data_IF_878042359697
#
_entry.id   IF_878042359697
#
_cell.length_a   1.000
_cell.length_b   1.000
_cell.length_c   1.000
_cell.angle_alpha   90.00
_cell.angle_beta   90.00
_cell.angle_gamma   90.00
#
_symmetry.space_group_name_H-M   'P 1'
#
loop_
_entity.id
_entity.type
_entity.pdbx_description
1 polymer ?
#
# COMPACT_ATOMS: atom_id res chain seq x y z
N UNK A 1 -3.64 -5.18 -5.04
CA UNK A 1 -2.34 -4.72 -4.38
C UNK A 1 -1.33 -5.34 -3.97
N UNK A 2 -1.06 -6.63 -3.22
CA UNK A 2 -0.12 -7.66 -3.13
C UNK A 2 0.57 -8.07 -4.34
N UNK A 3 -0.41 -8.40 -5.70
CA UNK A 3 -0.10 -8.51 -6.91
C UNK A 3 0.77 -7.43 -7.60
N UNK A 4 1.56 -6.59 -7.13
CA UNK A 4 2.54 -5.27 -7.72
C UNK A 4 3.99 -6.15 -7.17
N UNK A 5 3.93 -7.26 -6.45
CA UNK A 5 5.30 -7.56 -5.62
C UNK A 5 5.83 -8.77 -6.25
N UNK A 6 5.09 -9.60 -7.11
CA UNK A 6 5.48 -10.38 -8.03
C UNK A 6 5.28 -10.81 -9.40
N UNK A 7 4.81 -9.22 -9.90
CA UNK A 7 4.96 -9.34 -11.01
C UNK A 7 5.83 -9.93 -12.25
N UNK A 8 4.82 -10.63 -13.38
CA UNK A 8 6.27 -11.01 -14.17
C UNK A 8 6.71 -12.53 -13.98
N UNK A 9 6.63 -12.77 -12.76
CA UNK A 9 7.01 -14.48 -12.21
C UNK A 9 6.26 -15.22 -11.29
N UNK A 10 5.09 -14.88 -11.07
CA UNK A 10 4.34 -15.50 -10.15
C UNK A 10 2.85 -16.44 -11.15
N UNK A 11 2.72 -17.76 -11.31
CA UNK A 11 1.89 -18.54 -12.09
C UNK A 11 0.12 -17.96 -12.00
N UNK A 12 -0.19 -17.97 -13.06
CA UNK A 12 -1.71 -17.11 -13.31
C UNK A 12 -2.50 -18.00 -12.35
N UNK A 13 -2.76 -19.24 -12.57
CA UNK A 13 -3.73 -20.27 -11.91
C UNK A 13 -3.60 -20.34 -10.45
N UNK A 14 -2.69 -20.70 -10.39
CA UNK A 14 -1.85 -20.36 -8.56
C UNK A 14 -2.61 -18.51 -7.88
N UNK A 15 -2.15 -17.84 -8.99
CA UNK A 15 -2.73 -16.11 -8.03
C UNK A 15 -4.28 -16.26 -7.94
N UNK A 16 -5.00 -16.84 -8.92
CA UNK A 16 -6.03 -16.90 -8.69
C UNK A 16 -6.46 -17.45 -7.50
N UNK A 17 -6.34 -18.98 -7.10
CA UNK A 17 -6.43 -19.71 -6.27
C UNK A 17 -6.09 -18.57 -4.74
N UNK A 18 -4.68 -18.32 -4.72
CA UNK A 18 -4.08 -17.22 -4.02
C UNK A 18 -5.16 -16.05 -3.43
N UNK A 19 -5.80 -15.13 -4.59
CA UNK A 19 -6.78 -14.19 -3.93
C UNK A 19 -7.53 -14.73 -3.40
N UNK A 20 -7.92 -15.59 -4.02
CA UNK A 20 -9.26 -16.26 -3.64
C UNK A 20 -9.22 -16.57 -1.74
N UNK A 21 -8.45 -17.32 -1.54
CA UNK A 21 -8.11 -17.83 -0.14
C UNK A 21 -7.37 -16.21 0.26
N UNK A 22 -6.35 -15.62 0.57
CA UNK A 22 -6.22 -14.88 0.88
C UNK A 22 -7.35 -13.20 1.36
N UNK A 23 -7.92 -13.11 0.55
CA UNK A 23 -9.12 -12.43 0.89
C UNK A 23 -10.50 -12.99 1.49
N UNK A 24 -10.45 -14.25 1.50
CA UNK A 24 -11.44 -15.06 2.23
C UNK A 24 -10.72 -15.24 3.84
N UNK A 25 -9.56 -15.22 3.78
CA UNK A 25 -9.17 -15.78 5.56
C UNK A 25 -7.99 -14.75 5.61
N UNK A 26 -7.65 -13.92 5.04
CA UNK A 26 -7.03 -12.77 6.03
C UNK A 26 -7.55 -11.61 5.72
N UNK A 27 -8.16 -11.10 4.62
CA UNK A 27 -8.58 -9.29 4.26
C UNK A 27 -9.85 -9.72 5.51
N UNK A 28 -10.97 -10.16 4.57
CA UNK A 28 -12.45 -10.49 5.42
C UNK A 28 -11.99 -10.48 6.98
N UNK A 29 -11.29 -11.50 7.58
CA UNK A 29 -11.20 -11.53 9.19
C UNK A 29 -10.39 -10.03 9.79
N UNK A 30 -9.33 -9.23 9.27
CA UNK A 30 -8.93 -8.40 9.42
C UNK A 30 -9.75 -6.56 9.26
N UNK A 31 -10.63 -7.00 8.24
CA UNK A 31 -11.78 -6.00 7.89
C UNK A 31 -12.79 -6.34 9.44
N UNK A 32 -13.38 -7.28 9.99
CA UNK A 32 -14.05 -7.39 10.66
C UNK A 32 -13.46 -6.81 11.39
N UNK A 33 -12.27 -7.56 12.11
CA UNK A 33 -11.62 -7.06 13.58
C UNK A 33 -11.46 -5.37 13.44
N UNK A 34 -11.16 -4.58 12.56
CA UNK A 34 -10.91 -3.41 12.45
C UNK A 34 -12.67 -2.33 11.96
N UNK A 35 -13.26 -2.86 11.37
CA UNK A 35 -14.34 -2.26 11.20
C UNK A 35 -15.77 -2.62 11.60
N UNK A 36 -15.91 -3.62 12.12
CA UNK A 36 -16.78 -4.01 12.63
C UNK A 36 -17.29 -3.50 14.21
N UNK A 37 -18.45 -3.22 14.26
CA UNK A 37 -18.46 -2.61 15.44
C UNK A 37 -18.45 -3.54 16.64
N UNK A 38 -18.36 -5.33 16.83
CA UNK A 38 -17.64 -6.37 17.76
C UNK A 38 -16.45 -6.34 17.50
N UNK A 39 -16.27 -5.79 16.79
CA UNK A 39 -14.31 -6.05 16.29
C UNK A 39 -13.04 -5.80 17.58
N UNK A 40 -12.31 -6.80 17.74
CA UNK A 40 -11.70 -6.39 18.91
C UNK A 40 -11.03 -5.39 18.77
N UNK A 41 -10.63 -4.76 17.55
CA UNK A 41 -9.22 -3.93 17.30
C UNK A 41 -10.14 -2.27 17.42
N UNK A 42 -10.93 -2.34 16.67
CA UNK A 42 -12.49 -1.42 17.18
C UNK A 42 -12.62 -1.26 18.32
N UNK A 43 -12.52 -2.58 19.49
CA UNK A 43 -12.95 -2.38 20.75
C UNK A 43 -11.71 -1.82 21.69
N UNK A 44 -10.99 -2.32 21.25
CA UNK A 44 -9.34 -1.11 22.12
C UNK A 44 -9.53 0.20 21.69
N UNK A 45 -10.41 0.96 20.58
CA UNK A 45 -10.20 2.25 20.45
C UNK A 45 -9.21 2.02 18.90
N UNK A 46 -8.79 1.40 18.40
CA UNK A 46 -7.56 2.14 16.94
C UNK A 46 -8.53 2.27 16.00
N UNK A 47 -8.45 3.19 14.96
CA UNK A 47 -8.77 4.18 14.25
C UNK A 47 -8.51 3.92 13.15
N UNK A 48 -8.80 3.02 11.71
CA UNK A 48 -8.30 3.56 10.69
C UNK A 48 -9.38 3.52 9.75
N UNK A 49 -9.73 4.90 9.25
CA UNK A 49 -10.38 5.70 8.46
C UNK A 49 -10.70 4.79 6.82
N UNK A 50 -9.87 4.43 6.11
CA UNK A 50 -10.22 3.66 4.80
C UNK A 50 -9.05 2.70 4.07
N UNK A 51 -8.49 2.57 5.65
CA UNK A 51 -7.54 0.89 5.29
C UNK A 51 -6.65 1.13 5.31
N UNK A 52 -5.46 2.24 6.27
CA UNK A 52 -4.05 2.17 6.51
C UNK A 52 -3.49 0.63 6.95
N UNK A 53 -4.53 0.08 7.97
CA UNK A 53 -4.18 -1.21 8.51
C UNK A 53 -4.86 -2.14 7.78
N UNK A 54 -6.13 -1.94 7.42
CA UNK A 54 -6.86 -2.85 6.44
C UNK A 54 -6.55 -3.55 5.44
N UNK A 55 -6.05 -2.60 4.61
CA UNK A 55 -5.53 -2.64 3.37
C UNK A 55 -4.22 -2.46 3.47
N UNK A 56 -3.20 -1.47 3.74
CA UNK A 56 -1.59 -1.38 3.21
C UNK A 56 -1.46 -2.45 3.95
N UNK A 57 -1.44 -2.42 5.44
CA UNK A 57 -0.48 -2.39 6.32
C UNK A 57 -0.39 -4.45 6.42
N UNK A 58 -1.45 -4.89 5.98
CA UNK A 58 -1.96 -6.11 5.24
C UNK A 58 -1.07 -6.50 4.23
N UNK A 59 -1.64 -5.76 3.12
CA UNK A 59 -1.20 -6.15 1.75
C UNK A 59 0.55 -6.02 1.44
N UNK A 60 0.78 -5.04 2.29
CA UNK A 60 2.35 -4.72 1.89
C UNK A 60 3.20 -5.67 2.72
N UNK A 61 2.84 -6.43 4.29
CA UNK A 61 3.48 -7.47 4.40
C UNK A 61 3.38 -8.81 3.94
N UNK A 62 1.71 -9.29 3.41
CA UNK A 62 1.69 -9.78 2.06
C UNK A 62 2.78 -10.18 1.27
N UNK A 63 2.93 -8.54 0.54
CA UNK A 63 4.10 -8.42 -0.91
C UNK A 63 5.22 -9.14 -0.41
N UNK A 64 5.73 -8.33 0.48
CA UNK A 64 6.92 -8.88 1.01
C UNK A 64 7.42 -10.24 1.26
N UNK A 65 6.39 -11.21 2.08
CA UNK A 65 6.33 -12.28 2.18
C UNK A 65 6.16 -12.69 0.63
N UNK A 66 4.85 -12.95 -0.20
CA UNK A 66 5.16 -13.17 -1.62
C UNK A 66 6.14 -13.13 -1.92
N UNK A 67 6.89 -12.13 -2.28
CA UNK A 67 7.89 -11.64 -3.17
C UNK A 67 9.42 -12.55 -2.68
N UNK A 68 9.59 -12.56 -1.01
CA UNK A 68 10.31 -13.89 -0.52
C UNK A 68 10.58 -15.04 -1.27
N UNK A 69 8.86 -15.47 -0.99
CA UNK A 69 8.70 -17.24 -1.47
C UNK A 69 9.12 -17.34 -3.03
N UNK A 70 8.41 -16.30 -4.12
CA UNK A 70 8.62 -16.55 -5.27
C UNK A 70 10.03 -16.01 -6.19
N UNK A 71 10.85 -15.34 -4.90
CA UNK A 71 12.24 -15.21 -5.35
C UNK A 71 12.55 -13.75 -6.61
N UNK A 72 13.64 -13.67 -6.78
CA UNK A 72 13.68 -12.49 -7.36
C UNK A 72 13.56 -13.11 -8.77
N UNK A 73 13.12 -11.73 -9.83
CA UNK A 73 13.10 -12.18 -11.45
C UNK A 73 14.74 -12.01 -11.96
N UNK A 74 14.36 -13.09 -12.88
CA UNK A 74 15.92 -13.45 -13.86
C UNK A 74 16.56 -12.51 -14.32
N UNK A 75 15.89 -10.92 -14.38
CA UNK A 75 16.23 -10.16 -15.49
C UNK A 75 16.64 -8.69 -14.52
N UNK A 76 16.27 -8.76 -13.33
CA UNK A 76 16.54 -7.73 -12.30
C UNK A 76 17.76 -7.42 -12.13
N UNK A 77 19.08 -7.86 -12.43
CA UNK A 77 20.15 -7.24 -12.37
C UNK A 77 20.30 -6.49 -13.50
N UNK A 78 19.71 -6.62 -14.36
CA UNK A 78 19.91 -5.82 -15.99
C UNK A 78 19.10 -4.11 -15.35
N UNK A 79 18.86 -3.72 -14.32
CA UNK A 79 18.12 -2.75 -14.18
C UNK A 79 16.99 -2.70 -14.02
N UNK A 80 15.42 -2.29 -13.96
CA UNK A 80 14.38 -2.49 -13.43
C UNK A 80 13.88 -0.95 -14.21
N UNK A 81 13.58 -0.42 -15.41
CA UNK A 81 13.27 0.82 -16.06
C UNK A 81 11.77 0.51 -16.11
N UNK A 82 11.03 1.70 -16.11
CA UNK A 82 9.59 1.52 -16.47
C UNK A 82 9.20 1.76 -17.86
N UNK A 83 8.57 0.79 -18.00
CA UNK A 83 8.24 0.43 -19.65
C UNK A 83 7.86 1.59 -20.53
N UNK A 84 6.91 2.57 -19.82
CA UNK A 84 6.42 3.74 -20.49
C UNK A 84 6.51 4.76 -19.33
N UNK A 85 7.01 5.71 -19.53
CA UNK A 85 6.67 6.89 -18.17
C UNK A 85 5.48 7.65 -18.42
N UNK A 86 5.38 7.63 -19.51
CA UNK A 86 3.95 8.67 -19.75
C UNK A 86 2.60 7.72 -19.35
N UNK A 87 2.79 6.11 -19.75
CA UNK A 87 1.54 5.58 -18.84
C UNK A 87 1.50 5.39 -17.42
N UNK A 88 2.69 5.52 -16.48
CA UNK A 88 3.01 5.36 -15.44
C UNK A 88 2.73 6.90 -14.40
N UNK A 89 2.50 8.37 -15.44
CA UNK A 89 2.09 8.98 -15.13
C UNK A 89 0.41 8.93 -15.65
N UNK A 90 0.23 8.75 -16.18
CA UNK A 90 -1.57 8.45 -16.62
C UNK A 90 -1.90 8.02 -15.21
N UNK A 91 -1.37 6.73 -15.22
CA UNK A 91 -2.28 5.82 -13.94
C UNK A 91 -2.15 6.24 -12.83
N UNK A 92 -0.87 6.90 -12.29
CA UNK A 92 -0.66 7.87 -11.08
C UNK A 92 -1.82 9.14 -11.30
N UNK A 93 -3.09 9.56 -12.08
CA UNK A 93 -3.42 10.48 -12.00
C UNK A 93 -4.52 9.97 -12.03
N UNK A 94 -4.83 8.79 -12.65
CA UNK A 94 -6.10 8.05 -12.53
C UNK A 94 -6.16 7.54 -11.04
N UNK A 95 -5.23 6.85 -10.46
CA UNK A 95 -5.19 6.46 -9.02
C UNK A 95 -5.66 7.60 -8.15
N UNK A 96 -4.76 8.88 -8.23
CA UNK A 96 -4.68 10.18 -7.54
C UNK A 96 -6.50 10.11 -7.14
N UNK A 97 -6.87 10.53 -8.55
CA UNK A 97 -8.35 10.97 -8.63
C UNK A 97 -9.58 9.70 -8.19
N UNK A 98 -9.23 8.24 -8.34
CA UNK A 98 -10.09 7.29 -7.74
C UNK A 98 -9.81 7.38 -6.50
N UNK A 99 -8.85 8.08 -5.75
CA UNK A 99 -8.27 7.91 -4.06
C UNK A 99 -8.95 8.87 -3.70
N UNK A 100 -9.66 9.87 -4.10
CA UNK A 100 -10.31 10.78 -3.32
C UNK A 100 -11.95 10.06 -3.09
N UNK A 101 -12.07 9.03 -4.28
CA UNK A 101 -13.34 8.32 -3.65
C UNK A 101 -13.12 7.48 -2.64
N UNK A 102 -11.92 7.00 -2.63
CA UNK A 102 -11.51 5.76 -1.56
C UNK A 102 -11.29 6.32 -0.51
N UNK A 103 -11.11 7.57 -0.11
CA UNK A 103 -11.05 8.02 1.37
C UNK A 103 -12.17 8.86 1.76
N UNK A 104 -12.56 10.00 0.83
CA UNK A 104 -13.85 10.75 1.31
C UNK A 104 -14.86 9.48 1.20
N UNK A 105 -15.20 8.75 0.35
CA UNK A 105 -16.07 7.83 0.46
C UNK A 105 -16.16 6.93 1.47
N UNK A 106 -15.19 6.88 1.86
CA UNK A 106 -15.06 6.24 3.32
C UNK A 106 -15.91 6.12 4.34
N UNK A 107 -15.62 8.27 4.19
CA UNK A 107 -17.05 8.51 5.22
C UNK A 107 -18.61 8.01 5.47
N UNK A 108 -18.56 7.39 4.37
CA UNK A 108 -20.37 7.21 3.63
C UNK A 108 -21.66 8.38 3.70
N UNK A 109 -20.99 9.14 4.01
CA UNK A 109 -21.98 10.26 3.29
C UNK A 109 -21.18 11.72 3.17
N UNK A 110 -22.57 12.61 2.72
CA UNK A 110 -21.57 13.76 1.74
C UNK A 110 -21.77 14.53 2.53
N UNK A 111 -20.98 14.94 3.58
CA UNK A 111 -20.93 15.98 4.93
C UNK A 111 -19.23 16.42 4.94
N UNK A 112 -19.22 17.29 5.70
CA UNK A 112 -17.93 17.88 6.68
C UNK A 112 -16.79 16.84 6.47
N UNK A 113 -17.11 15.77 6.89
CA UNK A 113 -15.96 14.49 6.92
C UNK A 113 -15.41 13.97 5.63
N UNK A 114 -16.38 13.82 4.90
CA UNK A 114 -16.12 13.85 3.41
C UNK A 114 -15.21 14.60 2.45
N UNK A 115 -15.83 16.17 3.12
CA UNK A 115 -14.62 17.10 2.51
C UNK A 115 -13.63 17.40 2.98
N UNK A 116 -13.31 16.99 4.27
CA UNK A 116 -12.06 17.04 5.04
C UNK A 116 -11.18 16.27 4.52
N UNK A 117 -11.97 14.96 4.22
CA UNK A 117 -10.86 13.73 3.77
C UNK A 117 -10.56 13.75 2.28
N UNK A 118 -11.41 14.89 1.32
CA UNK A 118 -11.08 14.92 0.12
C UNK A 118 -9.76 15.87 0.43
N UNK A 119 -10.14 16.83 1.02
CA UNK A 119 -9.09 18.24 1.11
C UNK A 119 -6.97 17.21 1.57
N UNK A 120 -7.62 16.51 2.73
CA UNK A 120 -6.30 16.55 2.99
C UNK A 120 -5.80 15.21 2.83
N UNK A 121 -6.56 14.60 1.36
CA UNK A 121 -5.97 13.34 0.94
C UNK A 121 -5.04 14.43 -0.52
N UNK A 122 -5.62 15.07 -0.80
CA UNK A 122 -4.84 16.13 -1.98
C UNK A 122 -3.26 16.53 -1.37
N UNK A 123 -3.81 17.08 -0.24
CA UNK A 123 -2.56 17.95 0.58
C UNK A 123 -1.59 16.64 0.63
N UNK A 124 -1.38 16.00 1.23
CA UNK A 124 -0.83 14.93 1.72
C UNK A 124 0.32 14.13 0.31
N UNK A 125 -0.81 13.56 -0.84
CA UNK A 125 -0.25 13.65 -2.21
C UNK A 125 0.77 14.67 -2.93
N UNK A 126 0.27 15.61 -2.29
CA UNK A 126 1.31 16.90 -3.62
C UNK A 126 2.14 16.98 -2.77
N UNK A 127 2.09 16.97 -1.11
CA UNK A 127 3.36 17.29 -0.43
C UNK A 127 4.22 16.48 -0.40
N UNK A 128 3.84 14.99 -0.62
CA UNK A 128 4.60 13.87 -0.47
C UNK A 128 5.76 13.69 -2.12
N UNK A 129 4.55 14.05 -3.21
CA UNK A 129 5.46 14.41 -4.46
C UNK A 129 6.16 14.80 -4.46
N UNK A 130 6.20 16.24 -4.10
CA UNK A 130 7.36 17.48 -3.95
C UNK A 130 8.44 16.56 -3.20
N UNK A 131 8.15 16.58 -1.98
CA UNK A 131 9.66 16.15 -1.13
C UNK A 131 10.13 14.97 -1.56
N UNK A 132 9.56 13.81 -2.07
CA UNK A 132 10.21 12.60 -3.30
C UNK A 132 11.29 13.43 -4.56
N UNK A 133 10.76 14.48 -4.84
CA UNK A 133 11.46 14.77 -6.10
C UNK A 133 12.64 15.82 -4.94
N UNK A 134 12.43 16.08 -3.82
CA UNK A 134 14.06 16.89 -3.44
C UNK A 134 14.38 15.82 -2.80
N UNK A 135 14.23 15.01 -2.48
CA UNK A 135 14.88 13.85 -2.02
C UNK A 135 15.47 12.65 -3.49
N UNK A 136 15.10 12.69 -4.70
CA UNK A 136 15.87 12.26 -5.57
C UNK A 136 16.97 13.78 -6.25
N UNK A 137 16.35 14.70 -6.31
CA UNK A 137 17.51 15.55 -6.54
C UNK A 137 18.86 15.54 -5.55
N UNK A 138 18.80 15.74 -4.44
CA UNK A 138 19.69 14.95 -3.55
C UNK A 138 20.87 13.92 -3.80
N UNK A 139 19.77 13.11 -4.24
CA UNK A 139 20.50 12.04 -4.30
C UNK A 139 21.13 11.10 -5.48
N UNK A 140 20.64 12.01 -6.89
CA UNK A 140 21.23 11.79 -8.07
C UNK A 140 21.10 12.56 -9.06
N UNK A 141 21.16 14.50 -8.43
CA UNK A 141 21.46 15.54 -8.80
C UNK A 141 20.09 16.31 -9.96
N UNK A 142 19.38 15.02 -10.25
CA UNK A 142 18.01 15.23 -11.04
C UNK A 142 16.37 14.74 -10.44
N UNK A 143 15.59 15.29 -10.91
CA UNK A 143 13.66 15.23 -10.21
C UNK A 143 13.67 14.28 -11.58
N UNK A 144 12.52 13.28 -11.24
CA UNK A 144 11.93 12.37 -12.31
C UNK A 144 10.36 12.67 -12.06
N UNK A 145 9.46 12.55 -13.07
CA UNK A 145 7.84 12.43 -12.84
C UNK A 145 7.91 10.70 -12.39
N UNK A 146 8.85 9.77 -12.56
CA UNK A 146 8.46 8.61 -11.86
C UNK A 146 8.46 8.73 -10.06
N UNK A 147 9.60 9.63 -9.94
CA UNK A 147 9.35 10.04 -8.78
C UNK A 147 8.77 10.35 -8.10
N UNK A 148 8.35 11.87 -8.70
CA UNK A 148 7.18 12.63 -8.69
C UNK A 148 5.87 11.42 -7.98
N UNK A 149 5.75 10.76 -8.63
CA UNK A 149 4.48 9.53 -9.08
C UNK A 149 4.54 8.91 -8.25
N UNK A 150 5.80 8.23 -7.78
CA UNK A 150 6.04 7.17 -6.50
C UNK A 150 5.66 8.06 -4.84
N UNK A 151 6.12 8.89 -4.82
CA UNK A 151 5.97 10.09 -3.97
C UNK A 151 4.49 10.49 -3.63
N UNK A 152 3.75 10.76 -4.79
CA UNK A 152 1.93 10.55 -4.16
C UNK A 152 1.03 9.97 -3.82
N UNK A 153 1.46 8.72 -4.48
CA UNK A 153 1.29 7.71 -3.77
C UNK A 153 1.78 6.91 -2.80
N UNK A 154 2.77 7.25 -2.52
CA UNK A 154 3.07 7.02 -0.78
C UNK A 154 2.39 8.22 0.05
N UNK A 155 2.24 9.30 -0.09
CA UNK A 155 1.38 10.30 0.34
C UNK A 155 -0.26 10.16 0.74
N UNK A 156 -0.77 9.30 -0.80
CA UNK A 156 -1.87 8.83 -0.66
C UNK A 156 -2.17 7.76 0.41
N UNK A 157 -1.31 6.78 0.47
CA UNK A 157 -1.18 5.52 1.45
C UNK A 157 -1.34 5.89 2.81
N UNK A 158 -0.09 6.93 2.82
CA UNK A 158 0.42 7.61 4.30
C UNK A 158 -0.92 8.24 4.62
N UNK A 159 -1.81 8.78 4.00
CA UNK A 159 -3.48 9.46 5.06
C UNK A 159 -4.03 9.29 4.81
N UNK A 160 -4.65 7.70 4.69
CA UNK A 160 -5.41 7.11 4.27
C UNK A 160 -6.08 6.52 5.64
N UNK A 161 -5.57 5.98 6.50
CA UNK A 161 -6.28 6.06 8.25
C UNK A 161 -6.24 7.17 8.45
N UNK A 162 -5.63 8.27 8.17
CA UNK A 162 -5.87 9.56 8.87
C UNK A 162 -7.00 10.39 8.43
N UNK A 163 -7.44 10.54 6.88
CA UNK A 163 -7.96 10.80 5.94
C UNK A 163 -9.26 11.44 6.83
N UNK A 164 -9.90 11.20 7.75
CA UNK A 164 -11.50 11.40 8.38
C UNK A 164 -10.67 12.24 9.59
N UNK A 165 -9.98 11.79 10.23
CA UNK A 165 -9.57 12.33 11.48
C UNK A 165 -8.40 13.23 11.90
N UNK A 166 -7.84 14.01 10.44
CA UNK A 166 -6.81 14.67 10.43
C UNK A 166 -7.17 16.10 10.02
N UNK A 167 -6.81 17.15 10.09
CA UNK A 167 -6.81 18.43 9.43
C UNK A 167 -5.49 19.08 8.52
N UNK A 168 -5.85 19.92 7.89
CA UNK A 168 -4.52 19.95 6.65
C UNK A 168 -3.22 20.22 7.57
N UNK A 169 -2.93 20.73 8.36
CA UNK A 169 -1.89 20.56 8.66
C UNK A 169 -1.12 19.29 9.10
N UNK A 170 -2.17 18.40 10.11
CA UNK A 170 -1.83 16.88 10.26
C UNK A 170 -1.30 16.60 8.86
N UNK A 171 -2.46 16.62 8.04
CA UNK A 171 -1.81 15.61 6.47
C UNK A 171 -0.53 16.33 5.72
N UNK A 172 -0.04 17.49 5.81
CA UNK A 172 0.73 18.13 6.09
C UNK A 172 2.23 16.95 5.95
N UNK A 173 2.68 17.11 7.70
CA UNK A 173 3.09 16.47 8.71
C UNK A 173 3.12 14.83 7.88
N UNK A 174 1.64 14.40 7.72
CA UNK A 174 1.89 12.59 7.61
C UNK A 174 2.46 12.47 5.95
N UNK A 175 2.08 13.29 5.07
CA UNK A 175 2.71 13.19 3.51
C UNK A 175 4.29 13.62 3.66
N UNK A 176 4.84 14.53 3.86
CA UNK A 176 6.52 14.46 4.25
C UNK A 176 7.10 13.14 4.80
N UNK A 177 6.32 13.23 6.26
CA UNK A 177 7.18 11.80 6.64
C UNK A 177 6.87 10.81 6.12
N UNK A 178 5.88 10.55 5.24
CA UNK A 178 5.47 9.10 4.66
C UNK A 178 6.35 9.00 3.21
N UNK A 179 6.54 10.00 2.59
CA UNK A 179 7.32 10.31 1.86
C UNK A 179 8.82 9.90 1.84
N UNK A 180 9.71 10.24 2.75
CA UNK A 180 11.03 10.15 3.30
C UNK A 180 10.53 8.66 3.71
N UNK A 181 9.89 8.30 4.63
CA UNK A 181 9.87 6.88 5.13
C UNK A 181 9.89 5.90 4.20
N UNK A 182 8.72 6.22 3.00
CA UNK A 182 8.61 4.96 1.82
C UNK A 182 10.37 5.18 1.04
N UNK A 183 10.65 6.33 0.58
CA UNK A 183 11.66 6.74 -0.08
C UNK A 183 12.96 5.85 0.54
N UNK A 184 12.94 5.78 1.83
CA UNK A 184 13.73 5.30 2.57
C UNK A 184 13.90 3.89 2.67
N UNK A 185 12.58 3.66 2.84
CA UNK A 185 11.95 1.88 2.40
C UNK A 185 12.62 1.40 1.23
N UNK A 186 12.23 2.35 -0.12
CA UNK A 186 12.60 1.88 -1.09
C UNK A 186 14.12 1.67 -1.46
N UNK A 187 14.88 2.94 -1.03
CA UNK A 187 16.20 2.49 -1.02
C UNK A 187 16.84 1.03 0.01
N UNK A 188 16.44 1.32 1.12
CA UNK A 188 16.66 -0.20 2.01
C UNK A 188 17.06 -1.74 1.00
N UNK A 189 15.09 -1.28 0.40
CA UNK A 189 14.56 -2.76 -0.38
C UNK A 189 15.54 -3.08 -1.38
N UNK A 190 15.85 -2.09 -2.13
CA UNK A 190 16.86 -2.55 -3.62
C UNK A 190 18.20 -2.82 -2.72
N UNK A 191 18.76 -2.80 -1.58
CA UNK A 191 20.32 -3.46 -1.24
C UNK A 191 19.45 -4.62 -0.80
N UNK A 192 18.19 -5.60 -0.43
CA UNK A 192 17.64 -6.55 -0.39
C UNK A 192 18.01 -7.76 -1.79
N UNK A 193 17.83 -8.91 -1.56
CA UNK A 193 17.63 -9.93 -2.14
C UNK A 193 15.88 -10.50 -2.09
N UNK A 194 15.52 -9.58 -1.84
CA UNK A 194 14.13 -9.34 -2.25
C UNK A 194 13.11 -8.34 -3.20
N UNK A 195 13.02 -8.90 -4.11
CA UNK A 195 12.49 -8.22 -5.88
C UNK A 195 11.00 -7.98 -5.57
N UNK A 196 10.62 -7.06 -4.79
CA UNK A 196 8.89 -6.68 -5.00
C UNK A 196 9.35 -5.57 -5.69
N UNK A 197 8.85 -6.43 -6.87
CA UNK A 197 8.50 -5.56 -8.18
C UNK A 197 8.37 -4.19 -8.59
N UNK A 198 6.82 -4.16 -8.24
CA UNK A 198 6.31 -2.34 -7.72
C UNK A 198 6.50 -1.67 -6.38
N UNK A 199 7.22 -2.24 -5.65
CA UNK A 199 7.54 -1.88 -4.56
C UNK A 199 6.62 -1.47 -3.57
N UNK A 200 5.63 -2.73 -3.74
CA UNK A 200 4.45 -2.46 -2.74
C UNK A 200 4.69 -2.25 -0.99
N UNK A 201 5.42 -3.09 -0.39
CA UNK A 201 6.04 -2.95 0.93
C UNK A 201 6.50 -1.70 1.15
N UNK A 202 7.28 -1.25 0.05
CA UNK A 202 7.93 0.16 0.49
C UNK A 202 6.98 1.41 0.76
N UNK A 203 6.12 1.56 -0.28
CA UNK A 203 4.97 2.29 -0.78
C UNK A 203 4.10 2.66 0.00
N UNK A 204 3.26 1.19 -0.22
CA UNK A 204 2.20 1.13 0.56
C UNK A 204 1.96 0.47 2.14
N UNK A 205 3.07 -0.48 2.63
CA UNK A 205 3.10 -1.21 3.77
C UNK A 205 3.90 -0.26 4.56
N UNK A 206 4.97 0.35 3.96
CA UNK A 206 5.36 1.37 4.70
C UNK A 206 4.69 2.72 5.12
N UNK A 207 3.74 3.43 3.87
CA UNK A 207 3.12 4.44 4.08
C UNK A 207 1.90 3.93 4.90
N UNK A 208 1.24 2.70 4.98
CA UNK A 208 -0.01 2.90 5.65
C UNK A 208 0.35 2.58 6.99
N UNK A 209 1.55 1.61 7.39
CA UNK A 209 2.21 1.29 9.03
C UNK A 209 2.34 2.66 9.40
N UNK A 210 3.12 4.00 8.66
CA UNK A 210 3.46 5.11 9.56
C UNK A 210 2.03 6.07 9.43
N UNK A 211 0.94 5.75 8.16
CA UNK A 211 -0.39 6.37 8.59
C UNK A 211 -1.33 6.42 9.65
N UNK A 212 -1.16 4.73 9.97
CA UNK A 212 -2.24 4.22 11.04
C UNK A 212 -1.41 4.60 12.40
N UNK A 213 0.12 5.06 12.50
CA UNK A 213 0.42 5.50 13.42
C UNK A 213 0.59 6.94 13.75
N UNK A 214 0.38 7.87 12.36
CA UNK A 214 0.17 9.05 12.61
C UNK A 214 -1.01 9.47 12.84
N UNK A 215 -2.22 8.48 12.54
CA UNK A 215 -3.53 8.80 12.96
C UNK A 215 -3.44 8.94 14.43
N UNK A 216 -2.87 7.96 15.00
CA UNK A 216 -2.62 8.38 16.71
C UNK A 216 -1.82 9.52 17.19
N UNK A 217 -1.02 10.65 16.56
CA UNK A 217 -0.44 11.25 16.37
C UNK A 217 -1.00 12.30 16.05
N UNK A 218 -1.82 12.62 15.20
CA UNK A 218 -2.27 13.85 14.53
C UNK A 218 -3.39 13.84 14.41
N UNK A 219 -4.15 12.75 14.79
CA UNK A 219 -6.04 13.19 14.87
C UNK A 219 -6.20 13.97 15.97
N UNK A 220 -7.59 14.91 15.64
CA UNK A 220 -7.61 16.59 16.29
C UNK A 220 -9.09 15.97 16.92
N UNK A 221 -9.46 16.56 18.09
CA UNK A 221 -10.91 16.40 18.95
C UNK A 221 -11.80 16.50 17.63
N UNK A 222 -12.66 15.34 17.78
CA UNK A 222 -14.08 15.24 17.67
C UNK A 222 -15.09 15.20 18.15
N UNK A 223 -16.12 16.21 18.21
CA UNK A 223 -17.28 16.21 19.10
C UNK A 223 -18.10 15.41 17.79
N UNK A 224 -18.93 14.44 17.90
CA UNK A 224 -20.13 13.79 17.59
C UNK A 224 -21.49 14.57 17.91
N UNK A 225 -22.29 13.78 17.21
CA UNK A 225 -23.78 14.21 17.22
C UNK A 225 -24.79 15.20 18.96
N UNK A 226 -23.66 13.41 19.71
CA UNK A 226 -24.06 13.04 21.03
C UNK A 226 -23.46 14.05 21.91
N UNK A 227 -22.57 15.12 21.28
CA UNK A 227 -21.51 15.88 22.78
C UNK A 227 -20.53 14.71 22.42
N UNK A 228 -20.60 13.81 22.34
CA UNK A 228 -19.15 12.61 22.83
C UNK A 228 -17.89 13.46 22.33
N UNK A 229 -17.11 13.21 22.97
CA UNK A 229 -15.51 13.41 22.70
C UNK A 229 -15.06 12.19 21.99
N UNK A 230 -14.38 11.91 20.77
CA UNK A 230 -13.99 10.88 20.02
C UNK A 230 -12.40 10.81 20.67
N UNK A 231 -11.92 10.05 19.94
CA UNK A 231 -10.00 9.36 20.36
C UNK A 231 -9.58 10.87 19.76
N UNK A 232 -8.43 11.24 20.52
CA UNK A 232 -7.65 12.43 19.86
C UNK A 232 -5.99 11.94 19.99
N UNK A 233 -5.34 12.60 19.17
CA UNK A 233 -4.06 12.00 19.14
C UNK A 233 -3.10 13.04 20.17
N UNK A 234 -1.49 12.28 20.29
CA UNK A 234 -1.22 12.14 21.08
C UNK A 234 -0.69 14.07 21.16
N UNK A 235 -0.90 14.72 19.91
CA UNK A 235 -0.47 16.32 19.91
C UNK A 235 -1.62 16.92 20.78
N UNK A 236 -2.80 16.46 21.15
CA UNK A 236 -3.54 17.01 21.96
C UNK A 236 -3.18 16.55 23.80
N UNK A 237 -2.43 15.95 23.64
CA UNK A 237 -1.94 15.40 25.01
C UNK A 237 -2.63 13.85 25.22
N UNK A 238 -3.16 12.93 24.89
CA UNK A 238 -3.57 11.62 24.90
C UNK A 238 -2.50 10.62 23.64
N UNK A 239 -2.31 9.72 24.72
CA UNK A 239 -1.46 8.42 24.11
C UNK A 239 -2.40 7.35 23.94
N UNK A 240 -3.46 7.53 24.23
CA UNK A 240 -4.06 6.19 23.98
C UNK A 240 -4.73 5.88 22.64
N UNK A 241 -5.12 6.50 21.92
CA UNK A 241 -5.14 6.01 20.30
C UNK A 241 -3.47 5.72 19.70
N UNK A 242 -2.63 6.54 20.00
CA UNK A 242 -1.58 5.81 19.32
C UNK A 242 -0.83 4.21 20.11
N UNK A 243 -1.15 4.24 21.23
CA UNK A 243 -0.80 2.31 21.37
C UNK A 243 -1.92 1.65 21.07
N UNK A 244 -3.31 1.65 20.83
CA UNK A 244 -3.86 1.02 20.01
C UNK A 244 -3.83 0.94 18.72
N UNK A 245 -3.66 2.24 17.77
CA UNK A 245 -3.24 1.98 16.55
C UNK A 245 -1.75 1.18 16.51
N UNK A 246 -1.14 1.33 17.31
CA UNK A 246 0.44 0.50 17.50
C UNK A 246 -0.06 -1.16 17.56
N UNK A 247 -0.60 -1.40 18.39
CA UNK A 247 -0.75 -2.58 18.65
C UNK A 247 -1.74 -2.94 17.59
N UNK A 248 -2.56 -2.28 16.76
CA UNK A 248 -3.66 -3.13 15.67
C UNK A 248 -2.52 -3.03 14.60
N UNK A 249 -1.56 -2.19 14.21
CA UNK A 249 -0.71 -2.65 13.33
C UNK A 249 0.42 -3.71 13.56
N UNK A 250 0.48 -4.15 14.43
CA UNK A 250 1.60 -5.73 15.29
C UNK A 250 1.19 -6.64 14.68
N UNK A 251 -0.72 -6.38 15.38
CA UNK A 251 -1.31 -7.78 15.08
C UNK A 251 -1.86 -8.12 13.74
N UNK A 252 -1.86 -7.02 12.90
CA UNK A 252 -2.76 -7.03 11.47
C UNK A 252 -1.69 -7.76 10.67
N UNK A 253 0.09 -6.99 10.89
CA UNK A 253 1.46 -7.17 9.93
C UNK A 253 1.71 -9.04 10.71
N UNK A 254 1.44 -9.25 11.66
CA UNK A 254 2.09 -10.97 12.22
C UNK A 254 1.08 -11.49 11.54
N UNK A 255 -0.25 -11.28 11.62
CA UNK A 255 -1.19 -12.32 11.12
C UNK A 255 -1.26 -12.60 9.87
N UNK A 256 -1.04 -11.18 8.97
CA UNK A 256 -0.78 -11.30 7.56
C UNK A 256 -0.16 -11.88 7.23
N UNK A 257 1.15 -11.92 7.61
CA UNK A 257 2.77 -11.93 7.85
C UNK A 257 2.21 -14.27 7.44
N UNK A 258 2.13 -14.43 8.43
CA UNK A 258 2.03 -15.98 8.93
C UNK A 258 1.04 -16.76 7.96
N UNK A 259 -0.13 -15.92 7.60
CA UNK A 259 -1.12 -16.38 6.80
C UNK A 259 -1.02 -16.85 5.58
N UNK A 260 -0.25 -15.38 4.95
CA UNK A 260 0.33 -15.36 4.02
C UNK A 260 1.39 -16.54 3.66
N UNK A 261 2.35 -16.63 4.10
CA UNK A 261 3.24 -17.76 4.32
C UNK A 261 2.42 -19.11 4.44
N UNK A 262 1.96 -19.53 5.03
CA UNK A 262 1.09 -20.49 5.74
C UNK A 262 0.19 -20.88 4.14
N UNK A 263 -0.51 -19.76 3.52
CA UNK A 263 -1.27 -20.42 1.83
C UNK A 263 -0.23 -20.30 1.28
N UNK A 264 0.59 -19.84 0.86
CA UNK A 264 1.87 -20.30 -0.16
C UNK A 264 2.00 -21.36 -0.23
N UNK A 265 2.85 -21.90 1.35
CA UNK A 265 3.36 -23.21 1.10
C UNK A 265 2.37 -24.07 0.91
N UNK A 266 1.20 -24.18 1.25
CA UNK A 266 -0.19 -24.93 1.00
C UNK A 266 -0.03 -25.10 -0.68
N UNK A 267 0.10 -24.03 -1.39
CA UNK A 267 -0.27 -23.82 -2.52
C UNK A 267 1.08 -24.46 -3.46
N UNK A 268 2.47 -24.04 -2.82
CA UNK A 268 3.14 -24.49 -3.42
C UNK A 268 3.48 -26.12 -3.61
N UNK A 269 3.04 -27.10 -2.75
CA UNK A 269 3.30 -28.59 -2.15
C UNK A 269 1.70 -28.75 -3.27
N UNK A 270 0.84 -28.55 -3.71
CA UNK A 270 -0.04 -28.98 -4.44
C UNK A 270 0.31 -29.09 -5.56
N UNK A 271 0.17 -30.39 -6.55
CA UNK A 271 0.21 -30.51 -7.54
C UNK A 271 -0.28 -29.72 -8.83
N UNK A 272 0.44 -29.32 -9.72
CA UNK A 272 -0.73 -28.42 -10.96
C UNK A 272 -0.31 -26.88 -10.48
N UNK A 273 -0.66 -26.94 -8.99
CA UNK A 273 0.26 -24.96 -8.98
C UNK A 273 0.74 -24.29 -8.83
N UNK A 274 2.24 -24.94 -7.34
CA UNK A 274 3.38 -24.53 -7.34
C UNK A 274 3.11 -22.34 -7.40
N UNK A 275 4.03 -21.96 -7.07
CA UNK A 275 4.30 -20.54 -6.83
C UNK A 275 4.75 -19.86 -8.48
N UNK A 276 5.85 -20.17 -8.85
CA UNK A 276 6.21 -19.99 -9.88
C UNK A 276 6.15 -20.39 -11.70
N UNK A 277 6.49 -19.90 -12.48
CA UNK A 277 6.33 -19.90 -14.06
C UNK A 277 7.90 -20.94 -14.33
N UNK A 278 7.57 -21.10 -15.57
CA UNK A 278 9.07 -21.72 -15.80
C UNK A 278 10.11 -20.65 -16.25
N UNK A 279 11.29 -21.03 -16.36
CA UNK A 279 12.22 -19.72 -16.86
C UNK A 279 11.87 -19.64 -18.40
N UNK A 280 11.62 -20.20 -18.96
CA UNK A 280 11.08 -20.11 -20.91
C UNK A 280 10.14 -19.00 -20.49
N UNK A 281 8.86 -19.47 -19.74
CA UNK A 281 7.94 -18.42 -19.52
C UNK A 281 8.04 -17.35 -19.39
N UNK A 282 8.41 -17.13 -17.96
CA UNK A 282 9.52 -16.09 -17.36
C UNK A 282 10.33 -15.11 -18.48
N UNK A 283 11.65 -15.52 -19.49
CA UNK A 283 12.04 -14.49 -19.99
C UNK A 283 11.43 -14.67 -21.39
N UNK A 284 10.44 -15.69 -21.76
CA UNK A 284 9.57 -14.50 -23.36
C UNK A 284 8.04 -13.79 -22.77
N UNK A 285 8.14 -13.67 -21.80
CA UNK A 285 7.07 -12.59 -21.02
C UNK A 285 5.40 -13.59 -20.61
N UNK A 286 5.18 -13.11 -19.40
CA UNK A 286 3.46 -13.63 -19.36
C UNK A 286 2.48 -13.43 -20.47
N UNK A 287 2.32 -12.47 -21.12
CA UNK A 287 1.26 -11.65 -22.13
C UNK A 287 0.96 -12.45 -22.95
N UNK A 288 2.53 -13.10 -23.69
CA UNK A 288 2.46 -13.97 -24.66
C UNK A 288 2.52 -15.06 -24.17
N UNK A 289 3.25 -15.94 -23.13
CA UNK A 289 3.39 -17.56 -22.75
C UNK A 289 1.98 -18.14 -21.94
N UNK A 290 1.07 -16.83 -21.64
CA UNK A 290 0.15 -17.36 -20.75
C UNK A 290 -1.13 -16.31 -21.10
N UNK A 291 -1.29 -15.18 -21.78
CA UNK A 291 -2.54 -14.48 -22.40
C UNK A 291 -2.65 -15.03 -23.57
N UNK A 292 -1.76 -15.05 -24.58
CA UNK A 292 -1.62 -15.38 -26.09
C UNK A 292 -1.47 -13.49 -26.99
N UNK A 293 -1.15 -12.81 -25.91
CA UNK A 293 -1.43 -11.50 -25.97
C UNK A 293 -0.24 -11.05 -25.91
N UNK A 294 0.16 -9.39 -26.83
CA UNK A 294 1.81 -8.82 -27.05
C UNK A 294 0.89 -7.28 -26.99
N UNK A 295 1.95 -6.69 -25.43
CA UNK A 295 1.28 -5.08 -25.30
C UNK A 295 1.57 -4.30 -26.15
N UNK A 296 2.55 -4.64 -27.14
CA UNK A 296 3.04 -3.89 -28.60
C UNK A 296 3.50 -4.58 -29.35
N UNK A 297 2.90 -4.27 -30.53
CA UNK A 297 3.18 -4.88 -32.14
C UNK A 297 4.15 -4.37 -32.52
N UNK A 298 5.93 -4.46 -32.87
CA UNK A 298 6.82 -4.04 -33.61
C UNK A 298 6.62 -4.22 -34.92
N UNK A 299 6.67 -2.99 -35.70
CA UNK A 299 7.10 -3.46 -37.42
C UNK A 299 7.93 -3.99 -37.87
N UNK A 300 7.64 -5.05 -38.10
CA UNK A 300 8.57 -6.08 -39.25
C UNK A 300 8.95 -6.83 -37.81
N UNK A 301 8.27 -7.57 -36.84
CA UNK A 301 8.23 -8.39 -36.18
C UNK A 301 7.81 -9.37 -36.69
N UNK A 302 8.28 -10.14 -38.14
CA UNK A 302 7.54 -11.36 -37.68
C UNK A 302 8.17 -13.11 -37.45
#
# INVERSE_FOLDING_TARGET
LITGAFAERFKFTTYIVFLFVWVTVVYVPVTHWVWAADGWIAGIGALDFAGGIVVYASAGIAAIVVARMVGSRRQVERGVEPHNVPYVLLGTGLLWFGWFGFNAGSGLLADSVAVTAFLVTNTSAAIAGLVWMVLDYQSTGRTSGVGFATGAIAGLASITPAAGFVGPMGAFGIGIVGSIAAYSAVKLMSKTRIDDALEVFAVHGVGGIWGSIATGIFAVQQIDDNGIMQNVGLIDGETGLLWANFRAVIAVAVYSGIMTFIILKILDVIPGLGLRVTREQEDLGLDITLHGERGYVADGAD
#
